data_IF_621746878855
#
_entry.id   IF_621746878855
#
_cell.length_a   1.000
_cell.length_b   1.000
_cell.length_c   1.000
_cell.angle_alpha   90.00
_cell.angle_beta   90.00
_cell.angle_gamma   90.00
#
_symmetry.space_group_name_H-M   'P 1'
#
loop_
_entity.id
_entity.type
_entity.pdbx_description
1 polymer ?
#
# COMPACT_ATOMS: atom_id res chain seq x y z
N UNK A 1 -52.33 -40.73 -0.53
CA UNK A 1 -50.98 -41.30 0.13
C UNK A 1 -49.79 -40.82 0.29
N UNK A 2 -48.95 -40.12 0.91
CA UNK A 2 -47.25 -39.75 0.74
C UNK A 2 -46.74 -39.08 -0.58
N UNK A 3 -47.02 -38.00 -0.90
CA UNK A 3 -46.24 -37.32 -1.85
C UNK A 3 -44.76 -37.31 -0.71
N UNK A 4 -43.76 -38.25 -0.88
CA UNK A 4 -42.35 -38.64 -0.59
C UNK A 4 -41.46 -37.25 -0.98
N UNK A 5 -41.08 -36.47 0.10
CA UNK A 5 -40.50 -35.41 0.41
C UNK A 5 -39.39 -35.90 -0.85
N UNK A 6 -38.77 -35.47 -1.54
CA UNK A 6 -37.75 -35.40 -2.39
C UNK A 6 -36.94 -34.34 -0.96
N UNK A 7 -36.48 -35.02 0.06
CA UNK A 7 -34.93 -33.89 0.51
C UNK A 7 -33.77 -34.28 -0.31
N UNK A 8 -33.74 -33.33 -0.73
CA UNK A 8 -32.39 -33.44 -1.65
C UNK A 8 -30.99 -33.22 0.07
N UNK A 9 -30.24 -34.81 -0.17
CA UNK A 9 -30.03 -35.35 0.34
C UNK A 9 -28.04 -34.48 0.57
N UNK A 10 -27.96 -33.47 -0.05
CA UNK A 10 -26.47 -33.31 -0.90
C UNK A 10 -25.63 -32.25 -0.49
N UNK A 11 -25.90 -32.18 1.27
CA UNK A 11 -25.53 -30.98 2.14
C UNK A 11 -24.86 -31.23 3.02
N UNK A 12 -24.30 -32.48 3.06
CA UNK A 12 -23.31 -32.92 3.83
C UNK A 12 -22.03 -32.51 3.24
N UNK A 13 -20.82 -33.01 3.91
CA UNK A 13 -19.27 -33.61 3.47
C UNK A 13 -18.93 -34.17 2.42
N UNK A 14 -19.52 -33.69 1.19
CA UNK A 14 -19.77 -34.61 -0.24
C UNK A 14 -18.30 -34.83 -0.53
N UNK A 15 -17.72 -35.70 -1.00
CA UNK A 15 -16.68 -35.18 -1.97
C UNK A 15 -16.92 -35.19 -3.49
N UNK A 16 -15.91 -35.46 -4.27
CA UNK A 16 -16.48 -35.65 -5.78
C UNK A 16 -16.36 -37.44 -5.95
N UNK A 17 -15.89 -38.22 -5.05
CA UNK A 17 -16.09 -39.44 -5.47
C UNK A 17 -17.38 -39.89 -5.08
N UNK A 18 -18.19 -39.49 -3.96
CA UNK A 18 -19.52 -39.47 -3.18
C UNK A 18 -20.60 -39.30 -4.01
N UNK A 19 -20.42 -37.74 -4.44
CA UNK A 19 -20.98 -37.54 -5.66
C UNK A 19 -21.47 -38.59 -6.85
N UNK A 20 -20.13 -38.44 -7.49
CA UNK A 20 -20.11 -39.63 -8.86
C UNK A 20 -20.96 -40.79 -8.41
N UNK A 21 -20.54 -41.48 -7.36
CA UNK A 21 -21.36 -43.29 -7.17
C UNK A 21 -22.87 -42.29 -6.97
N UNK A 22 -23.69 -41.91 -6.09
CA UNK A 22 -24.80 -41.66 -6.63
C UNK A 22 -25.55 -41.30 -7.69
N UNK A 23 -24.62 -40.83 -8.48
CA UNK A 23 -25.05 -40.28 -9.77
C UNK A 23 -25.21 -41.25 -10.55
N UNK A 24 -23.87 -42.43 -10.44
CA UNK A 24 -24.22 -44.20 -10.85
C UNK A 24 -25.65 -44.52 -10.32
N UNK A 25 -25.73 -44.35 -9.49
CA UNK A 25 -26.96 -45.52 -8.46
C UNK A 25 -28.40 -44.73 -9.62
N UNK A 26 -28.09 -43.22 -9.70
CA UNK A 26 -29.47 -42.77 -10.11
C UNK A 26 -29.48 -42.96 -11.75
N UNK A 27 -28.59 -42.98 -12.81
CA UNK A 27 -28.73 -43.03 -13.96
C UNK A 27 -29.00 -44.99 -14.07
N UNK A 28 -28.61 -45.95 -13.30
CA UNK A 28 -28.58 -47.24 -12.99
C UNK A 28 -30.24 -47.40 -12.93
N UNK A 29 -30.72 -46.99 -11.74
CA UNK A 29 -32.40 -46.76 -11.54
C UNK A 29 -33.11 -46.25 -13.08
N UNK A 30 -32.32 -45.42 -13.61
CA UNK A 30 -33.26 -44.87 -14.94
C UNK A 30 -33.07 -45.43 -15.75
N UNK A 31 -31.95 -45.74 -16.00
CA UNK A 31 -31.54 -46.73 -17.11
C UNK A 31 -31.09 -45.47 -17.72
N UNK A 32 -30.57 -44.62 -17.85
CA UNK A 32 -29.40 -43.54 -18.63
C UNK A 32 -28.61 -44.88 -19.57
N UNK A 33 -28.51 -44.16 -20.74
CA UNK A 33 -27.68 -44.97 -21.88
C UNK A 33 -26.14 -44.41 -21.65
N UNK A 34 -25.23 -45.47 -21.89
CA UNK A 34 -23.53 -44.86 -21.78
C UNK A 34 -23.05 -44.02 -22.30
N UNK A 35 -23.81 -43.65 -23.77
CA UNK A 35 -23.27 -42.24 -24.40
C UNK A 35 -23.48 -41.39 -23.41
N UNK A 36 -24.66 -41.41 -22.99
CA UNK A 36 -25.01 -40.21 -22.44
C UNK A 36 -24.40 -39.87 -20.80
N UNK A 37 -24.01 -40.99 -20.62
CA UNK A 37 -23.86 -40.89 -18.99
C UNK A 37 -21.90 -40.46 -19.51
N UNK A 38 -21.50 -40.98 -20.21
CA UNK A 38 -20.05 -40.59 -20.95
C UNK A 38 -19.88 -38.70 -20.93
N UNK A 39 -20.73 -38.51 -21.90
CA UNK A 39 -21.62 -37.27 -22.28
C UNK A 39 -21.10 -35.65 -21.02
N UNK A 40 -21.82 -36.71 -19.85
CA UNK A 40 -22.35 -36.01 -18.67
C UNK A 40 -20.81 -36.05 -17.95
N UNK A 41 -20.28 -36.81 -17.98
CA UNK A 41 -19.22 -36.87 -16.96
C UNK A 41 -18.25 -36.25 -17.49
N UNK A 42 -18.15 -36.09 -18.75
CA UNK A 42 -17.08 -35.19 -20.04
C UNK A 42 -17.31 -33.83 -19.40
N UNK A 43 -18.45 -33.66 -19.64
CA UNK A 43 -19.19 -31.84 -19.02
C UNK A 43 -18.81 -31.28 -18.05
N UNK A 44 -18.88 -32.52 -16.84
CA UNK A 44 -18.29 -32.60 -15.14
C UNK A 44 -16.98 -32.36 -15.28
N UNK A 45 -15.96 -32.76 -15.82
CA UNK A 45 -14.45 -33.05 -16.12
C UNK A 45 -14.19 -31.57 -16.20
N UNK A 46 -14.98 -30.97 -17.64
CA UNK A 46 -14.66 -29.78 -18.49
C UNK A 46 -15.46 -28.69 -17.53
N UNK A 47 -15.91 -28.49 -17.36
CA UNK A 47 -16.39 -27.45 -15.87
C UNK A 47 -15.66 -27.61 -14.61
N UNK A 48 -14.92 -28.69 -13.83
CA UNK A 48 -14.13 -28.85 -12.99
C UNK A 48 -12.94 -28.09 -13.84
N UNK A 49 -12.36 -28.56 -14.51
CA UNK A 49 -11.30 -27.98 -15.07
C UNK A 49 -11.22 -26.54 -14.86
N UNK A 50 -12.46 -25.74 -15.86
CA UNK A 50 -12.84 -24.58 -15.99
C UNK A 50 -12.48 -23.74 -14.66
N UNK A 51 -13.05 -24.06 -13.38
CA UNK A 51 -12.94 -23.70 -12.02
C UNK A 51 -11.61 -23.42 -12.19
N UNK A 52 -10.84 -24.53 -11.93
CA UNK A 52 -9.27 -25.07 -11.68
C UNK A 52 -8.38 -24.08 -12.59
N UNK A 53 -8.70 -23.70 -13.76
CA UNK A 53 -8.13 -22.62 -14.85
C UNK A 53 -8.10 -21.24 -14.20
N UNK A 54 -9.09 -21.04 -13.66
CA UNK A 54 -10.04 -19.66 -13.25
C UNK A 54 -9.18 -19.49 -12.06
N UNK A 55 -9.12 -20.16 -11.04
CA UNK A 55 -8.09 -20.11 -9.91
C UNK A 55 -6.77 -19.97 -9.84
N UNK A 56 -6.07 -20.49 -10.98
CA UNK A 56 -4.71 -20.94 -11.12
C UNK A 56 -4.78 -18.98 -11.90
N UNK A 57 -5.88 -18.54 -12.83
CA UNK A 57 -5.57 -17.60 -13.18
C UNK A 57 -5.36 -16.50 -12.02
N UNK A 58 -6.43 -16.58 -11.06
CA UNK A 58 -6.46 -15.35 -10.40
C UNK A 58 -5.14 -15.43 -9.32
N UNK A 59 -4.94 -16.58 -9.22
CA UNK A 59 -3.73 -16.65 -7.96
C UNK A 59 -2.75 -16.13 -9.11
N UNK A 60 -2.53 -16.45 -10.20
CA UNK A 60 -1.32 -15.75 -11.02
C UNK A 60 -1.41 -14.23 -11.30
N UNK A 61 -2.40 -13.90 -11.65
CA UNK A 61 -2.75 -12.37 -11.12
C UNK A 61 -2.37 -11.57 -9.86
N UNK A 62 -2.92 -12.45 -8.31
CA UNK A 62 -2.50 -12.06 -7.08
C UNK A 62 -0.98 -11.98 -7.29
N UNK A 63 -0.12 -12.35 -7.55
CA UNK A 63 1.25 -12.73 -7.80
C UNK A 63 1.74 -11.63 -8.17
N UNK A 64 1.40 -11.60 -9.65
CA UNK A 64 2.01 -9.97 -9.85
C UNK A 64 1.74 -8.83 -9.48
N UNK A 65 0.68 -8.66 -8.93
CA UNK A 65 -0.01 -7.52 -8.23
C UNK A 65 1.09 -7.40 -7.15
N UNK A 66 1.38 -8.28 -5.91
CA UNK A 66 1.93 -8.36 -5.07
C UNK A 66 3.96 -8.34 -5.19
N UNK A 67 4.04 -8.83 -6.03
CA UNK A 67 5.67 -8.60 -6.72
C UNK A 67 5.57 -7.13 -7.12
N UNK A 68 4.65 -6.15 -8.25
CA UNK A 68 4.27 -4.68 -8.20
C UNK A 68 4.37 -3.83 -7.08
N UNK A 69 4.07 -4.23 -6.19
CA UNK A 69 3.75 -3.57 -4.80
C UNK A 69 4.82 -3.71 -3.82
N UNK A 70 5.37 -5.07 -3.95
CA UNK A 70 6.85 -4.97 -3.09
C UNK A 70 7.77 -3.97 -4.02
N UNK A 71 7.88 -4.02 -5.08
CA UNK A 71 8.66 -3.37 -6.30
C UNK A 71 8.53 -1.65 -6.07
N UNK A 72 7.46 -1.33 -5.97
CA UNK A 72 7.01 -0.07 -5.61
C UNK A 72 7.07 0.67 -3.80
N UNK A 73 7.20 -0.20 -3.00
CA UNK A 73 7.43 -0.70 -1.88
C UNK A 73 8.85 -0.20 -1.05
N UNK A 74 9.78 -0.89 -2.29
CA UNK A 74 11.49 -1.10 -2.18
C UNK A 74 12.16 0.25 -3.16
N UNK A 75 11.09 0.83 -3.73
CA UNK A 75 11.65 2.12 -4.76
C UNK A 75 11.05 3.43 -3.86
N UNK A 76 10.85 3.44 -3.10
CA UNK A 76 9.66 4.58 -2.07
C UNK A 76 10.63 5.00 -1.07
N UNK A 77 10.80 3.25 -0.32
CA UNK A 77 11.88 2.83 0.74
C UNK A 77 13.45 3.69 0.34
N UNK A 78 13.60 3.34 -0.74
CA UNK A 78 14.98 3.82 -1.29
C UNK A 78 14.71 5.42 -1.61
N UNK A 79 13.77 6.05 -2.09
CA UNK A 79 13.48 6.98 -2.05
C UNK A 79 13.74 8.00 -1.03
N UNK A 80 12.48 7.23 0.26
CA UNK A 80 12.87 8.56 1.33
C UNK A 80 14.09 8.00 2.23
N UNK A 81 15.20 7.20 2.44
CA UNK A 81 16.56 6.94 2.98
C UNK A 81 17.17 7.61 2.28
N UNK A 82 17.42 7.98 0.88
CA UNK A 82 18.46 9.19 0.05
C UNK A 82 17.49 10.46 0.39
N UNK A 83 16.41 10.73 0.46
CA UNK A 83 15.72 11.86 0.83
C UNK A 83 16.42 12.37 2.20
N UNK A 84 16.64 11.52 3.38
CA UNK A 84 17.15 11.93 4.58
C UNK A 84 18.33 11.95 5.03
N UNK A 85 19.09 11.24 3.60
CA UNK A 85 21.01 11.43 3.86
C UNK A 85 20.83 9.87 4.35
N UNK A 86 19.81 9.04 4.27
CA UNK A 86 20.12 7.90 5.49
C UNK A 86 20.41 6.69 4.07
N UNK A 87 21.65 5.72 4.66
CA UNK A 87 22.49 4.29 3.96
C UNK A 87 21.58 2.93 3.98
N UNK A 88 20.97 2.89 5.12
CA UNK A 88 20.11 1.85 5.51
C UNK A 88 19.20 2.18 6.79
N UNK A 89 18.12 1.35 6.46
CA UNK A 89 17.13 1.51 7.78
C UNK A 89 17.11 0.01 8.95
N UNK A 90 17.33 -0.40 10.01
CA UNK A 90 17.94 -0.68 10.85
C UNK A 90 16.72 -1.93 11.25
N UNK A 91 15.35 -1.82 10.70
CA UNK A 91 14.14 -2.71 10.41
C UNK A 91 14.24 -3.67 9.29
N UNK A 92 14.66 -3.63 8.54
CA UNK A 92 14.94 -3.68 7.06
C UNK A 92 15.86 -5.16 6.84
N UNK A 93 15.58 -6.32 6.55
CA UNK A 93 16.86 -7.12 6.19
C UNK A 93 17.39 -7.12 4.84
N UNK A 94 18.55 -6.67 4.87
CA UNK A 94 19.29 -7.13 3.68
C UNK A 94 19.08 -8.19 2.32
N UNK A 95 18.55 -9.22 3.45
CA UNK A 95 18.44 -10.60 2.45
C UNK A 95 16.74 -9.93 2.64
N UNK A 96 16.00 -9.98 1.50
CA UNK A 96 14.44 -10.48 1.63
C UNK A 96 14.61 -12.06 1.67
N UNK A 97 14.17 -12.41 2.44
CA UNK A 97 13.46 -13.63 3.15
C UNK A 97 12.06 -13.65 3.17
N UNK A 98 11.92 -14.96 3.15
CA UNK A 98 10.02 -15.20 3.25
C UNK A 98 9.46 -15.18 2.36
N UNK A 99 7.75 -15.30 2.10
CA UNK A 99 7.14 -14.84 1.02
C UNK A 99 6.81 -13.28 1.03
N UNK A 100 6.30 -12.91 -0.52
CA UNK A 100 6.05 -11.51 -0.90
C UNK A 100 5.26 -11.05 -0.12
N UNK A 101 4.06 -12.15 0.43
CA UNK A 101 3.12 -10.99 1.28
C UNK A 101 4.41 -10.73 2.43
N UNK A 102 5.38 -11.43 3.19
CA UNK A 102 6.21 -11.44 4.54
C UNK A 102 6.93 -10.38 4.17
N UNK A 103 7.66 -10.21 2.98
CA UNK A 103 8.24 -8.73 2.69
C UNK A 103 7.72 -7.74 2.52
N UNK A 104 6.64 -7.88 2.28
CA UNK A 104 5.86 -6.36 1.84
C UNK A 104 5.34 -5.95 4.24
N UNK A 105 4.74 -7.17 4.72
CA UNK A 105 4.60 -6.74 5.57
C UNK A 105 5.94 -6.34 6.92
N UNK A 106 6.75 -6.67 6.34
CA UNK A 106 8.72 -6.02 6.77
C UNK A 106 8.65 -4.31 6.57
N UNK A 107 8.30 -4.30 4.94
CA UNK A 107 8.25 -2.84 4.77
C UNK A 107 7.77 -1.79 5.49
N UNK A 108 6.21 -2.26 5.40
CA UNK A 108 5.51 -1.63 6.02
C UNK A 108 5.87 -0.37 7.17
N UNK A 109 6.53 -0.91 8.10
CA UNK A 109 6.38 -0.41 9.66
C UNK A 109 7.67 0.78 9.47
N UNK A 110 8.81 0.17 8.41
CA UNK A 110 9.92 1.39 8.27
C UNK A 110 9.67 2.59 7.18
N UNK A 111 8.62 2.19 6.48
CA UNK A 111 7.74 3.34 5.69
C UNK A 111 7.53 4.30 6.36
N UNK A 112 6.53 3.85 7.32
CA UNK A 112 5.77 4.29 8.04
C UNK A 112 6.68 5.59 9.06
N UNK A 113 7.65 4.97 9.95
CA UNK A 113 8.85 5.79 10.41
C UNK A 113 9.49 6.69 9.49
N UNK A 114 9.68 6.32 8.37
CA UNK A 114 10.60 7.37 7.81
C UNK A 114 10.15 8.38 7.16
N UNK A 115 8.46 7.95 6.76
CA UNK A 115 7.77 9.37 6.70
C UNK A 115 7.43 10.37 7.72
N UNK A 116 6.88 9.94 9.61
CA UNK A 116 7.34 10.67 10.07
C UNK A 116 8.41 11.18 10.39
N UNK A 117 9.73 10.55 10.05
CA UNK A 117 11.26 11.08 10.13
C UNK A 117 10.76 12.18 9.36
N UNK A 118 10.54 12.39 8.33
CA UNK A 118 10.68 13.60 6.88
C UNK A 118 9.68 14.64 7.68
N UNK A 119 9.00 13.93 8.33
CA UNK A 119 7.63 15.00 8.50
C UNK A 119 8.26 15.73 9.53
N UNK A 120 8.65 15.53 10.28
CA UNK A 120 9.63 16.03 11.96
C UNK A 120 10.19 17.34 11.74
N UNK A 121 11.31 16.45 10.63
CA UNK A 121 12.67 17.09 10.10
C UNK A 121 11.97 18.76 9.45
N UNK A 122 11.21 18.40 8.13
CA UNK A 122 10.24 19.45 7.63
C UNK A 122 9.82 20.45 8.63
N UNK A 123 9.34 20.16 9.51
CA UNK A 123 9.09 21.06 10.68
C UNK A 123 9.70 21.44 11.65
N UNK A 124 11.32 20.59 11.71
CA UNK A 124 12.33 21.35 12.40
C UNK A 124 12.59 22.48 11.54
N UNK A 125 12.87 22.48 10.06
CA UNK A 125 13.65 23.40 9.00
C UNK A 125 12.66 24.54 8.97
N UNK A 126 11.31 24.40 8.89
CA UNK A 126 10.49 25.51 9.25
C UNK A 126 10.37 26.56 10.44
N UNK A 127 10.75 25.43 11.43
CA UNK A 127 10.81 26.69 12.81
C UNK A 127 12.33 27.19 13.02
N UNK A 128 13.46 26.35 12.45
CA UNK A 128 14.45 27.42 12.03
C UNK A 128 15.14 28.19 11.12
N UNK A 129 14.15 28.20 10.01
CA UNK A 129 13.71 29.53 9.12
C UNK A 129 13.14 31.01 10.07
N UNK A 130 11.90 30.22 10.26
CA UNK A 130 11.25 31.54 11.25
C UNK A 130 12.05 32.10 12.08
N UNK A 131 13.01 31.69 13.10
CA UNK A 131 13.50 32.22 13.83
C UNK A 131 14.63 33.36 13.06
N UNK A 132 15.29 32.64 12.28
CA UNK A 132 16.40 33.57 11.34
C UNK A 132 15.77 34.32 10.86
N UNK A 133 14.17 34.15 10.42
CA UNK A 133 13.41 35.25 9.92
C UNK A 133 13.88 36.31 10.77
N UNK A 134 13.02 35.69 11.95
CA UNK A 134 13.09 36.71 13.11
C UNK A 134 14.54 37.96 13.87
N UNK A 135 15.31 37.28 13.62
CA UNK A 135 17.07 37.16 14.05
C UNK A 135 17.16 38.59 12.61
N UNK A 136 17.19 38.24 11.50
CA UNK A 136 17.16 39.14 10.00
C UNK A 136 16.52 40.34 9.99
N UNK A 137 15.56 40.33 10.90
CA UNK A 137 14.34 41.48 10.97
C UNK A 137 14.37 42.01 11.79
N UNK A 138 15.21 41.56 13.03
CA UNK A 138 15.64 42.44 14.46
C UNK A 138 17.03 43.19 14.07
N UNK A 139 17.60 42.39 13.15
CA UNK A 139 19.19 43.42 12.86
C UNK A 139 19.10 44.53 12.20
N UNK A 140 17.69 44.03 11.04
CA UNK A 140 17.61 45.21 10.35
C UNK A 140 16.83 46.75 10.92
N UNK A 141 16.52 46.21 12.04
CA UNK A 141 15.06 46.97 12.62
C UNK A 141 16.06 47.82 13.80
N UNK A 142 17.63 47.55 14.15
CA UNK A 142 18.48 47.68 15.13
C UNK A 142 18.93 49.03 15.16
N UNK A 143 19.10 50.13 13.49
CA UNK A 143 19.18 51.13 12.94
C UNK A 143 18.94 52.33 13.34
N UNK A 144 18.18 52.37 14.24
CA UNK A 144 16.88 53.46 14.63
C UNK A 144 17.04 54.24 16.15
N UNK A 145 18.41 53.52 17.18
CA UNK A 145 18.48 53.88 17.79
C UNK A 145 19.80 55.29 18.74
N UNK A 146 19.84 56.17 18.63
CA UNK A 146 21.64 56.88 19.23
C UNK A 146 21.54 58.10 18.10
N UNK A 147 21.78 59.42 18.32
CA UNK A 147 20.90 60.45 19.23
C UNK A 147 20.86 61.74 18.28
N UNK A 148 19.92 62.10 18.94
CA UNK A 148 19.22 63.56 19.02
C UNK A 148 20.13 64.22 19.92
N UNK A 149 20.08 65.90 20.42
CA UNK A 149 20.53 66.93 19.53
C UNK A 149 21.92 67.50 20.14
N UNK A 150 22.59 68.29 18.97
CA UNK A 150 23.22 69.70 19.47
C UNK A 150 22.99 70.87 18.98
N UNK A 151 22.47 71.56 19.14
CA UNK A 151 22.06 73.09 18.47
C UNK A 151 23.02 73.63 19.18
N UNK A 152 23.91 74.37 18.24
CA UNK A 152 24.66 76.09 18.59
C UNK A 152 24.38 77.03 17.45
N UNK A 153 24.22 78.53 18.43
CA UNK A 153 23.79 78.93 17.21
C UNK A 153 25.13 80.23 16.45
N UNK A 154 24.10 81.07 15.54
CA UNK A 154 25.04 82.36 15.40
C UNK A 154 25.96 82.54 14.44
N UNK A 155 26.25 83.48 13.08
CA UNK A 155 25.65 84.69 13.10
C UNK A 155 25.98 85.10 11.57
N UNK A 156 24.79 85.88 10.51
CA UNK A 156 24.90 86.89 9.76
C UNK A 156 25.55 86.60 8.45
N UNK A 157 25.20 86.81 7.47
CA UNK A 157 24.78 88.63 7.13
C UNK A 157 24.55 88.36 5.74
N UNK A 158 23.35 89.05 5.50
CA UNK A 158 22.69 89.39 4.14
C UNK A 158 23.49 89.90 2.96
N UNK A 159 23.63 89.36 1.92
CA UNK A 159 23.65 90.17 0.92
C UNK A 159 22.88 89.75 -0.69
N UNK A 160 22.00 90.75 -0.98
CA UNK A 160 21.40 90.66 -2.43
C UNK A 160 22.08 90.69 -3.38
N UNK A 161 21.94 90.33 -4.86
CA UNK A 161 22.32 90.80 -6.05
C UNK A 161 23.83 89.93 -6.48
#
# INVERSE_FOLDING_TARGET
MAITDAQNPLLGEATCGTLLQKLQEIWDEVGESDDDRDKMLIQIEQECLDVYKKKVEQAAKSRVQLLEALSDAKIELARLLSALGEKSFAGIPEKTSGTIKEQLAAIAPALEQLWEQKAERVKEFSDVLSQIQKICGEIAGNLNISDAPARVEGCTRSSNL
#
